data_IF_353045768223
#
_entry.id   IF_353045768223
#
_cell.length_a   1.000
_cell.length_b   1.000
_cell.length_c   1.000
_cell.angle_alpha   90.00
_cell.angle_beta   90.00
_cell.angle_gamma   90.00
#
_symmetry.space_group_name_H-M   'P 1'
#
loop_
_entity.id
_entity.type
_entity.pdbx_description
1 polymer ?
#
# COMPACT_ATOMS: atom_id res chain seq x y z
N UNK A 1 4.69 34.74 7.88
CA UNK A 1 5.79 33.32 8.30
C UNK A 1 6.90 33.15 7.24
N UNK A 2 7.08 33.27 6.16
CA UNK A 2 8.25 33.03 5.64
C UNK A 2 9.03 34.11 4.95
N UNK A 3 7.82 35.08 4.57
CA UNK A 3 9.35 36.62 4.75
C UNK A 3 9.69 36.83 6.03
N UNK A 4 9.03 36.25 7.04
CA UNK A 4 9.27 36.92 8.33
C UNK A 4 10.87 36.30 8.95
N UNK A 5 10.98 35.05 8.55
CA UNK A 5 11.62 33.91 8.92
C UNK A 5 13.14 33.87 7.47
N UNK A 6 12.97 35.28 6.84
CA UNK A 6 13.65 35.48 5.54
C UNK A 6 13.65 34.32 4.42
N UNK A 7 12.77 33.54 4.61
CA UNK A 7 12.38 32.59 3.51
C UNK A 7 13.14 31.02 3.58
N UNK A 8 13.43 31.16 5.01
CA UNK A 8 14.05 29.60 5.86
C UNK A 8 13.05 28.80 6.13
N UNK A 9 13.47 27.56 5.30
CA UNK A 9 12.01 26.49 4.81
C UNK A 9 12.05 25.22 6.45
N UNK A 10 13.33 25.63 6.98
CA UNK A 10 13.24 24.80 8.10
C UNK A 10 12.46 24.94 9.24
N UNK A 11 12.36 26.39 9.90
CA UNK A 11 11.30 27.31 11.00
C UNK A 11 10.23 26.49 10.45
N UNK A 12 9.15 26.76 8.79
CA UNK A 12 8.28 26.60 8.83
C UNK A 12 7.75 25.25 8.79
N UNK A 13 8.61 24.58 7.75
CA UNK A 13 8.34 23.32 8.22
C UNK A 13 7.99 22.38 10.06
N UNK A 14 9.13 23.31 10.54
CA UNK A 14 8.87 22.66 11.65
C UNK A 14 7.58 23.08 12.57
N UNK A 15 6.96 24.26 12.48
CA UNK A 15 5.87 24.78 12.79
C UNK A 15 5.31 23.54 12.06
N UNK A 16 4.68 23.41 10.62
CA UNK A 16 3.70 22.77 10.06
C UNK A 16 3.66 21.48 10.53
N UNK A 17 4.85 20.43 10.93
CA UNK A 17 4.88 19.33 11.49
C UNK A 17 4.44 19.19 13.08
N UNK A 18 4.64 20.42 13.75
CA UNK A 18 4.30 20.46 15.32
C UNK A 18 2.67 20.83 15.24
N UNK A 19 2.22 21.33 14.16
CA UNK A 19 0.78 21.61 14.16
C UNK A 19 0.00 20.46 14.27
N UNK A 20 -0.88 20.53 15.53
CA UNK A 20 -2.05 19.31 15.88
C UNK A 20 -3.24 19.35 14.69
N UNK A 21 -3.15 20.72 13.67
CA UNK A 21 -3.85 20.43 12.42
C UNK A 21 -3.57 19.73 11.42
N UNK A 22 -1.96 19.44 11.03
CA UNK A 22 -1.25 19.16 10.52
C UNK A 22 -1.87 17.47 10.78
N UNK A 23 -2.09 17.13 11.85
CA UNK A 23 -2.29 15.38 11.91
C UNK A 23 -3.84 15.24 12.30
N UNK A 24 -4.67 16.02 12.24
CA UNK A 24 -5.98 16.16 12.34
C UNK A 24 -6.65 15.10 11.29
N UNK A 25 -7.30 14.35 11.52
CA UNK A 25 -7.78 12.99 10.74
C UNK A 25 -8.65 13.64 9.54
N UNK A 26 -9.62 14.68 9.13
CA UNK A 26 -9.63 14.70 7.61
C UNK A 26 -8.26 14.94 6.62
N UNK A 27 -7.35 15.07 7.33
CA UNK A 27 -5.97 15.96 7.11
C UNK A 27 -5.21 14.62 6.78
N UNK A 28 -5.59 13.44 7.25
CA UNK A 28 -4.99 11.46 6.99
C UNK A 28 -5.73 11.17 6.04
N UNK A 29 -4.97 10.54 5.13
CA UNK A 29 -5.49 9.53 4.25
C UNK A 29 -6.38 10.24 2.99
N UNK A 30 -6.28 11.75 2.87
CA UNK A 30 -7.11 12.41 2.34
C UNK A 30 -6.98 12.30 0.94
N UNK A 31 -6.15 11.71 0.79
CA UNK A 31 -5.65 11.61 -0.91
C UNK A 31 -5.51 10.19 -1.07
N UNK A 32 -5.98 9.90 -2.84
CA UNK A 32 -5.56 8.76 -3.43
C UNK A 32 -4.64 8.39 -3.86
N UNK A 33 -3.46 7.74 -3.54
CA UNK A 33 -2.44 6.76 -3.97
C UNK A 33 -2.68 7.27 -5.57
N UNK A 34 -1.68 7.97 -5.81
CA UNK A 34 -1.01 7.57 -7.49
C UNK A 34 -0.65 6.03 -8.11
N UNK A 35 -0.96 5.78 -8.90
CA UNK A 35 -0.28 4.39 -9.70
C UNK A 35 1.30 4.46 -9.09
N UNK A 36 2.17 4.98 -9.36
CA UNK A 36 3.96 5.19 -9.07
C UNK A 36 3.73 5.06 -7.77
N UNK A 37 2.97 6.28 -6.48
CA UNK A 37 3.09 5.77 -5.25
C UNK A 37 2.43 4.62 -4.60
N UNK A 38 1.19 4.44 -5.41
CA UNK A 38 1.34 2.96 -4.64
C UNK A 38 1.73 1.79 -4.63
N UNK A 39 2.70 1.58 -5.96
CA UNK A 39 3.65 0.82 -6.20
C UNK A 39 4.97 0.84 -5.09
N UNK A 40 5.20 2.51 -5.60
CA UNK A 40 6.77 2.39 -4.60
C UNK A 40 6.60 2.31 -3.03
N UNK A 41 5.25 2.66 -2.42
CA UNK A 41 4.73 2.54 -1.20
C UNK A 41 4.70 1.07 -0.93
N UNK A 42 3.82 -0.26 -2.07
CA UNK A 42 3.81 -0.96 -1.30
C UNK A 42 5.45 -1.57 -0.97
N UNK A 43 5.81 -1.48 -2.01
CA UNK A 43 7.57 -1.96 -2.00
C UNK A 43 8.28 -1.47 -0.64
N UNK A 44 8.40 0.01 -0.70
CA UNK A 44 8.86 0.32 1.15
C UNK A 44 8.59 0.03 1.94
N UNK A 45 6.83 -0.17 2.15
CA UNK A 45 6.10 -0.70 3.78
C UNK A 45 6.26 -1.76 3.75
N UNK A 46 6.65 -3.08 2.85
CA UNK A 46 6.61 -4.46 3.43
C UNK A 46 8.32 -5.16 2.69
N UNK A 47 9.23 -4.07 2.43
CA UNK A 47 10.22 -4.71 1.90
C UNK A 47 10.27 -5.50 0.81
N UNK A 48 9.00 -5.84 0.35
CA UNK A 48 9.12 -6.82 -1.16
C UNK A 48 9.90 -6.44 -2.18
N UNK A 49 10.30 -7.39 -2.54
CA UNK A 49 11.94 -7.49 -3.51
C UNK A 49 11.03 -6.47 -4.71
N UNK A 50 11.99 -5.47 -5.54
CA UNK A 50 11.87 -5.12 -6.63
C UNK A 50 11.51 -5.97 -7.51
N UNK A 51 10.04 -6.22 -8.22
CA UNK A 51 9.88 -7.03 -9.08
C UNK A 51 9.97 -6.74 -10.65
N UNK A 52 9.90 -7.07 -11.33
CA UNK A 52 10.34 -6.78 -13.07
C UNK A 52 9.75 -5.03 -13.33
N UNK A 53 10.52 -4.05 -13.38
CA UNK A 53 10.62 -3.06 -13.43
C UNK A 53 8.98 -2.69 -14.92
N UNK A 54 10.09 -3.59 -15.34
CA UNK A 54 8.73 -3.03 -16.94
C UNK A 54 6.91 -3.77 -16.54
N UNK A 55 7.01 -5.07 -15.93
CA UNK A 55 5.77 -4.61 -15.48
C UNK A 55 5.43 -3.80 -14.79
N UNK A 56 5.88 -3.57 -13.46
CA UNK A 56 5.39 -2.24 -12.74
C UNK A 56 5.16 -1.00 -13.41
N UNK A 57 6.01 -0.69 -14.35
CA UNK A 57 5.83 0.65 -15.41
C UNK A 57 4.52 0.56 -16.26
N UNK A 58 4.33 -0.71 -16.92
CA UNK A 58 3.41 -1.51 -17.57
C UNK A 58 1.55 -1.35 -16.41
N UNK A 59 1.92 -1.84 -15.23
CA UNK A 59 0.64 -1.47 -14.26
C UNK A 59 0.21 0.15 -13.85
N UNK A 60 1.28 0.80 -14.08
CA UNK A 60 1.62 2.59 -14.21
C UNK A 60 0.05 2.53 -15.09
N UNK A 61 0.99 2.65 -16.18
CA UNK A 61 -0.05 2.86 -17.63
C UNK A 61 -1.26 2.33 -17.40
N UNK A 62 -1.48 0.83 -17.69
CA UNK A 62 -3.18 0.55 -17.18
C UNK A 62 -4.03 1.26 -15.81
N UNK A 63 -3.42 1.74 -14.95
CA UNK A 63 -3.55 2.65 -13.80
C UNK A 63 -3.93 3.72 -14.44
N UNK A 64 -3.86 4.57 -15.62
CA UNK A 64 -3.80 6.08 -16.18
C UNK A 64 -2.31 6.71 -15.57
N UNK A 65 -1.36 6.21 -15.37
CA UNK A 65 -0.45 7.17 -15.27
C UNK A 65 1.05 6.35 -15.87
N UNK A 66 0.65 6.60 -17.27
CA UNK A 66 2.26 6.19 -17.91
C UNK A 66 3.58 7.23 -17.99
N UNK A 67 4.43 6.57 -16.51
CA UNK A 67 5.78 7.20 -16.50
C UNK A 67 6.54 8.48 -17.85
N UNK A 68 6.50 9.42 -17.47
CA UNK A 68 7.48 10.16 -18.04
C UNK A 68 6.44 10.73 -19.48
N UNK A 69 5.55 10.44 -19.51
CA UNK A 69 4.41 10.54 -20.48
C UNK A 69 2.97 11.51 -19.89
N UNK A 70 3.40 12.37 -19.33
CA UNK A 70 2.04 13.18 -18.84
C UNK A 70 1.43 13.52 -19.57
N UNK A 71 -0.20 13.56 -19.92
CA UNK A 71 -1.25 14.14 -20.71
C UNK A 71 -1.33 15.49 -21.21
N UNK A 72 -0.58 16.76 -20.20
CA UNK A 72 -0.06 17.82 -20.48
C UNK A 72 0.44 18.31 -19.60
N UNK A 73 0.88 19.67 -19.38
CA UNK A 73 2.31 20.42 -18.94
C UNK A 73 1.59 20.49 -17.24
N UNK A 74 0.20 20.44 -16.99
CA UNK A 74 -0.18 20.27 -15.15
C UNK A 74 0.09 18.72 -14.80
N UNK A 75 0.75 18.03 -15.66
CA UNK A 75 0.56 16.12 -15.24
C UNK A 75 -0.50 15.38 -15.46
N UNK A 76 -0.66 14.43 -14.41
CA UNK A 76 -1.94 13.54 -15.00
C UNK A 76 -2.97 14.06 -13.57
N UNK A 77 -4.25 14.10 -14.29
CA UNK A 77 -5.49 14.35 -12.60
C UNK A 77 -5.14 13.27 -12.38
N UNK A 78 -5.37 14.03 -10.54
CA UNK A 78 -5.16 13.30 -9.98
C UNK A 78 -6.69 13.11 -8.61
N UNK A 79 -6.28 12.11 -7.45
CA UNK A 79 -7.55 11.92 -6.83
C UNK A 79 -8.23 11.00 -7.98
N UNK A 80 -9.74 10.91 -7.71
CA UNK A 80 -10.45 9.86 -7.89
C UNK A 80 -10.46 9.34 -9.20
N UNK A 81 -9.75 10.17 -10.71
CA UNK A 81 -9.51 9.57 -11.42
C UNK A 81 -9.19 8.44 -11.77
N UNK A 82 -7.83 7.96 -10.49
CA UNK A 82 -7.14 7.01 -10.24
C UNK A 82 -7.93 5.78 -10.23
N UNK A 83 -8.95 5.78 -10.20
CA UNK A 83 -10.01 4.94 -9.35
C UNK A 83 -11.30 4.72 -10.53
N UNK A 84 -11.23 3.28 -10.84
CA UNK A 84 -12.10 2.86 -11.55
C UNK A 84 -12.73 1.36 -11.12
N UNK A 85 -13.23 0.53 -11.48
CA UNK A 85 -13.54 -0.72 -11.30
C UNK A 85 -12.49 -1.48 -11.96
N UNK A 86 -11.96 -1.00 -13.33
CA UNK A 86 -11.07 -1.87 -14.28
C UNK A 86 -8.98 -1.58 -13.02
N UNK A 87 -9.29 -0.18 -12.55
CA UNK A 87 -8.16 0.43 -12.46
C UNK A 87 -7.64 -0.34 -10.78
N UNK A 88 -8.83 -0.75 -9.81
CA UNK A 88 -8.73 -1.33 -8.78
C UNK A 88 -8.20 -2.91 -8.96
N UNK A 89 -8.70 -3.49 -10.23
CA UNK A 89 -8.45 -5.01 -10.06
C UNK A 89 -7.08 -4.56 -10.60
N UNK A 90 -6.40 -3.98 -11.39
CA UNK A 90 -4.58 -3.68 -11.64
C UNK A 90 -4.26 -3.14 -9.98
N UNK A 91 -4.61 -2.53 -9.69
CA UNK A 91 -3.63 -2.11 -8.17
C UNK A 91 -3.54 -3.64 -7.38
N UNK A 92 -4.74 -4.59 -6.86
CA UNK A 92 -5.00 -5.12 -6.40
C UNK A 92 -3.93 -6.54 -6.80
N UNK A 93 -3.68 -6.32 -8.81
CA UNK A 93 -2.70 -7.71 -9.20
C UNK A 93 -1.44 -7.42 -8.87
N UNK A 94 -0.97 -5.75 -8.27
CA UNK A 94 0.07 -4.96 -8.58
C UNK A 94 0.66 -5.85 -7.09
N UNK A 95 -0.13 -5.58 -6.30
CA UNK A 95 0.17 -5.70 -5.14
C UNK A 95 0.16 -7.50 -4.79
N UNK A 96 -0.56 -8.19 -5.20
CA UNK A 96 -0.38 -9.56 -5.18
C UNK A 96 0.84 -10.05 -5.83
N UNK A 97 1.45 -9.40 -7.39
CA UNK A 97 2.51 -9.37 -7.66
C UNK A 97 3.53 -9.47 -6.81
N UNK A 98 3.73 -8.04 -5.94
CA UNK A 98 4.74 -7.43 -5.13
C UNK A 98 4.78 -8.82 -4.32
N UNK A 99 3.93 -9.35 -3.52
CA UNK A 99 3.81 -10.23 -2.08
C UNK A 99 4.18 -11.44 -2.98
N UNK A 100 3.92 -11.91 -4.24
CA UNK A 100 3.96 -13.45 -4.41
C UNK A 100 5.00 -14.06 -5.25
N UNK A 101 5.06 -12.59 -6.54
CA UNK A 101 6.03 -12.82 -7.64
C UNK A 101 4.90 -13.23 -8.84
N UNK A 102 4.03 -13.58 -8.70
CA UNK A 102 2.97 -14.05 -9.52
C UNK A 102 2.17 -13.31 -10.22
N UNK A 103 2.61 -13.39 -11.71
CA UNK A 103 1.12 -12.30 -12.35
C UNK A 103 -0.05 -13.24 -12.99
N UNK A 104 -1.48 -12.67 -13.24
CA UNK A 104 -2.11 -13.33 -13.75
C UNK A 104 -2.24 -13.64 -15.40
N UNK A 105 -1.37 -12.71 -15.58
CA UNK A 105 -1.24 -12.49 -17.38
C UNK A 105 0.22 -13.69 -17.97
N UNK A 106 0.97 -14.34 -17.34
CA UNK A 106 1.36 -15.15 -17.52
C UNK A 106 1.53 -16.63 -16.74
N UNK A 107 2.70 -17.40 -17.55
CA UNK A 107 2.40 -18.85 -16.80
C UNK A 107 3.38 -19.17 -15.91
N UNK A 108 3.13 -19.96 -15.25
CA UNK A 108 3.41 -20.34 -13.79
C UNK A 108 5.35 -20.49 -14.33
N UNK A 109 6.24 -20.84 -14.79
CA UNK A 109 7.45 -20.91 -15.27
C UNK A 109 7.80 -19.65 -15.17
N UNK A 110 7.18 -18.63 -15.50
CA UNK A 110 8.11 -17.05 -16.00
C UNK A 110 7.99 -16.10 -14.67
N UNK A 111 7.17 -17.07 -13.57
CA UNK A 111 7.00 -16.22 -12.36
C UNK A 111 8.81 -15.93 -11.77
N UNK A 112 8.84 -14.70 -10.94
CA UNK A 112 9.50 -14.50 -10.44
C UNK A 112 9.97 -15.31 -8.63
N UNK A 113 10.51 -15.99 -8.68
CA UNK A 113 10.77 -17.14 -7.82
C UNK A 113 11.14 -16.65 -6.24
N UNK A 114 11.49 -15.49 -6.46
CA UNK A 114 12.42 -14.53 -5.14
C UNK A 114 10.98 -14.24 -4.53
N UNK A 115 11.37 -14.92 -3.42
CA UNK A 115 10.41 -14.80 -2.13
C UNK A 115 10.43 -13.77 -1.08
N UNK A 116 9.06 -13.03 -0.98
CA UNK A 116 8.68 -11.75 -0.01
C UNK A 116 8.98 -12.84 1.35
N UNK A 117 9.95 -12.07 2.36
CA UNK A 117 9.76 -12.80 3.98
C UNK A 117 8.53 -11.53 4.61
N UNK A 118 7.50 -11.69 4.98
CA UNK A 118 6.69 -11.06 5.93
C UNK A 118 6.87 -11.13 7.43
N UNK A 119 8.20 -11.77 7.71
CA UNK A 119 8.65 -11.88 8.92
C UNK A 119 8.83 -10.94 9.89
N UNK A 120 9.98 -9.90 9.21
CA UNK A 120 10.24 -8.74 10.28
C UNK A 120 8.66 -7.56 10.43
N UNK A 121 7.79 -7.80 9.86
CA UNK A 121 6.58 -6.88 9.95
C UNK A 121 5.87 -7.82 10.88
N UNK A 122 6.33 -8.61 11.06
CA UNK A 122 5.42 -9.04 12.33
C UNK A 122 6.29 -9.45 13.41
N UNK A 123 7.48 -8.97 14.01
CA UNK A 123 8.39 -9.00 15.03
C UNK A 123 7.66 -8.28 16.26
N UNK A 124 7.31 -8.86 17.38
CA UNK A 124 6.68 -8.99 18.52
C UNK A 124 5.28 -9.33 18.27
N UNK A 125 4.66 -9.21 17.29
CA UNK A 125 3.14 -9.68 17.26
C UNK A 125 2.63 -11.36 17.46
N UNK A 126 2.34 -11.83 18.14
CA UNK A 126 2.50 -13.60 18.80
C UNK A 126 1.21 -13.63 18.62
N UNK A 127 -0.05 -12.92 18.69
CA UNK A 127 -1.55 -13.32 18.49
C UNK A 127 -2.44 -12.97 17.32
N UNK A 128 -3.24 -13.49 16.69
CA UNK A 128 -3.72 -13.02 15.45
C UNK A 128 -4.25 -12.19 15.73
N UNK A 129 -4.81 -11.20 16.71
CA UNK A 129 -5.25 -9.73 16.85
C UNK A 129 -4.00 -9.07 16.70
N UNK A 130 -2.46 -9.01 17.28
CA UNK A 130 -1.55 -8.22 17.44
C UNK A 130 -1.20 -8.57 15.53
N UNK A 131 -1.09 -9.44 15.49
CA UNK A 131 -0.64 -9.61 14.06
C UNK A 131 -1.17 -8.60 12.69
N UNK A 132 -2.75 -8.44 13.15
CA UNK A 132 -3.24 -7.74 12.22
C UNK A 132 -3.51 -6.29 12.26
N UNK A 133 -3.12 -6.22 13.68
CA UNK A 133 -2.86 -4.55 14.12
C UNK A 133 -1.83 -3.94 13.89
N UNK A 134 -0.71 -4.67 13.91
CA UNK A 134 0.65 -4.48 13.46
C UNK A 134 0.69 -4.19 11.74
N UNK A 135 0.36 -5.11 11.38
CA UNK A 135 -0.03 -5.10 9.73
C UNK A 135 -0.66 -4.13 9.20
N UNK A 136 -2.10 -3.52 9.93
CA UNK A 136 -2.79 -2.73 9.93
C UNK A 136 -2.01 -1.20 9.75
N UNK A 137 -1.32 -0.68 10.81
CA UNK A 137 -0.62 -0.36 11.40
C UNK A 137 0.71 0.12 10.14
N UNK A 138 1.12 -0.62 9.98
CA UNK A 138 2.46 -0.94 8.40
C UNK A 138 1.63 -0.09 7.06
N UNK A 139 0.39 -0.72 7.05
CA UNK A 139 -0.34 -0.36 5.68
C UNK A 139 -1.14 0.65 5.68
N UNK A 140 -1.67 0.87 6.67
CA UNK A 140 -2.89 1.81 6.42
C UNK A 140 -2.57 3.59 7.08
N UNK A 141 -2.92 4.56 6.44
CA UNK A 141 -2.32 5.92 7.01
C UNK A 141 -3.94 6.07 7.80
N UNK A 142 -4.86 6.01 8.21
CA UNK A 142 -5.92 5.96 8.57
C UNK A 142 -6.65 4.31 9.08
N UNK A 143 -6.71 4.29 10.58
CA UNK A 143 -7.58 3.07 11.22
C UNK A 143 -8.89 2.57 10.02
N UNK A 144 -9.03 1.16 9.89
CA UNK A 144 -9.98 0.99 9.29
C UNK A 144 -11.51 0.68 10.41
N UNK A 145 -12.37 0.53 9.26
CA UNK A 145 -13.48 0.10 9.72
C UNK A 145 -13.42 -1.01 10.89
N UNK A 146 -13.84 -1.17 11.60
CA UNK A 146 -13.95 -1.95 13.23
C UNK A 146 -14.26 -3.60 12.70
N UNK A 147 -15.29 -3.95 11.81
CA UNK A 147 -15.82 -5.00 11.50
C UNK A 147 -14.64 -5.22 9.79
N UNK A 148 -14.12 -4.42 9.42
CA UNK A 148 -13.20 -5.38 8.48
C UNK A 148 -11.91 -5.48 8.97
N UNK A 149 -11.40 -5.10 10.52
CA UNK A 149 -11.01 -5.64 11.42
C UNK A 149 -10.63 -6.75 11.71
N UNK A 150 -12.25 -7.10 12.02
CA UNK A 150 -12.23 -8.23 13.01
C UNK A 150 -12.66 -9.30 11.69
N UNK A 151 -13.35 -9.08 10.93
CA UNK A 151 -12.86 -9.89 9.19
C UNK A 151 -11.34 -10.35 8.99
N UNK A 152 -10.81 -9.53 9.10
CA UNK A 152 -9.59 -9.81 8.84
C UNK A 152 -8.49 -11.05 10.06
N UNK A 153 -9.13 -10.46 11.61
CA UNK A 153 -8.51 -11.21 12.31
C UNK A 153 -9.08 -12.60 12.19
N UNK A 154 -10.78 -13.11 11.77
CA UNK A 154 -11.54 -14.44 11.99
C UNK A 154 -10.76 -14.99 10.98
N UNK A 155 -10.45 -14.11 9.60
CA UNK A 155 -9.42 -14.67 8.62
C UNK A 155 -8.38 -15.36 9.14
N UNK A 156 -7.34 -14.68 9.60
CA UNK A 156 -6.17 -15.65 9.93
C UNK A 156 -6.49 -16.53 11.23
N UNK A 157 -7.27 -16.67 11.92
CA UNK A 157 -7.92 -17.42 12.43
C UNK A 157 -8.14 -19.12 11.86
N UNK A 158 -9.05 -18.62 10.84
CA UNK A 158 -9.39 -19.59 9.72
C UNK A 158 -8.48 -20.60 9.40
N UNK A 159 -7.54 -19.70 8.87
CA UNK A 159 -6.40 -20.22 8.40
C UNK A 159 -5.16 -21.24 9.04
N UNK A 160 -5.19 -20.59 10.40
CA UNK A 160 -4.61 -21.67 11.45
C UNK A 160 -5.20 -22.77 11.49
N UNK A 161 -6.41 -23.06 11.23
CA UNK A 161 -7.24 -24.12 11.25
C UNK A 161 -6.68 -24.96 10.12
N UNK A 162 -6.49 -24.47 9.14
CA UNK A 162 -6.28 -24.97 7.96
C UNK A 162 -4.62 -25.12 7.80
N UNK A 163 -4.41 -25.20 8.45
CA UNK A 163 -2.55 -25.93 8.83
C UNK A 163 -1.72 -25.14 7.38
N UNK A 164 -2.20 -23.94 7.14
CA UNK A 164 -1.58 -22.76 6.85
C UNK A 164 0.11 -22.27 7.36
N UNK A 165 0.96 -22.55 6.43
CA UNK A 165 2.62 -21.68 7.15
C UNK A 165 2.05 -20.25 7.37
N UNK A 166 2.78 -19.87 8.71
CA UNK A 166 2.68 -18.19 9.47
C UNK A 166 2.82 -17.68 7.90
N UNK A 167 3.80 -17.82 7.27
CA UNK A 167 4.66 -17.27 6.12
C UNK A 167 2.82 -16.68 5.02
N UNK A 168 2.33 -18.26 4.53
CA UNK A 168 1.16 -18.09 3.62
C UNK A 168 0.53 -16.94 4.44
N UNK A 169 -0.37 -17.30 5.37
CA UNK A 169 -1.03 -16.99 6.43
C UNK A 169 -0.35 -14.93 6.58
N UNK A 170 0.57 -14.73 6.62
CA UNK A 170 1.00 -13.19 6.81
C UNK A 170 0.60 -12.62 5.15
N UNK A 171 0.70 -13.67 4.26
CA UNK A 171 0.88 -12.80 2.90
C UNK A 171 -0.26 -12.48 2.75
N UNK A 172 -1.05 -13.34 3.05
CA UNK A 172 -2.74 -13.67 2.60
C UNK A 172 -3.46 -12.54 3.18
N UNK A 173 -2.83 -12.07 4.38
CA UNK A 173 -3.44 -11.01 5.31
C UNK A 173 -2.70 -9.80 4.87
N UNK A 174 -2.12 -9.72 4.25
CA UNK A 174 -1.62 -8.22 3.52
C UNK A 174 -1.99 -8.52 2.32
N UNK A 175 -2.18 -9.09 1.64
CA UNK A 175 -2.87 -9.40 0.14
C UNK A 175 -4.50 -8.85 0.52
N UNK A 176 -5.43 -9.20 1.58
CA UNK A 176 -6.43 -8.84 1.96
C UNK A 176 -6.72 -7.34 2.35
N UNK A 177 -5.41 -6.70 2.93
CA UNK A 177 -5.53 -4.92 3.75
C UNK A 177 -4.93 -4.62 2.26
N UNK A 178 -3.91 -4.97 1.57
CA UNK A 178 -4.07 -3.99 0.13
C UNK A 178 -5.22 -4.05 -0.47
N UNK A 179 -6.44 -4.58 -0.50
CA UNK A 179 -7.61 -4.83 -1.38
C UNK A 179 -8.85 -3.80 -0.20
N UNK A 180 -8.35 -3.45 0.82
CA UNK A 180 -9.30 -1.92 1.01
C UNK A 180 -9.26 -0.89 0.94
N UNK A 181 -10.09 -0.59 0.85
CA UNK A 181 -10.26 1.12 0.56
C UNK A 181 -9.73 2.12 1.21
N UNK A 182 -9.26 1.80 2.75
CA UNK A 182 -7.67 2.57 3.53
C UNK A 182 -6.69 2.50 2.48
N UNK A 183 -6.62 1.47 2.13
CA UNK A 183 -4.86 1.40 1.48
C UNK A 183 -5.21 2.13 0.07
N UNK A 184 -5.87 2.55 -0.28
CA UNK A 184 -5.88 2.91 -1.36
C UNK A 184 -5.20 4.94 -1.01
N UNK A 185 -5.84 5.42 0.16
CA UNK A 185 -5.14 6.40 0.88
C UNK A 185 -3.94 6.66 1.42
N UNK A 186 -3.21 7.74 1.23
CA UNK A 186 -2.26 8.27 1.46
C UNK A 186 -2.54 9.68 2.48
#
# INVERSE_FOLDING_TARGET
ELRAQQYEIKPVLTKLFSSAHFYHLSNRAATIKSPAQLIVQTVRQYGTPPRQLSALAGACDLMGQDLFQPPNVKGWDGGRTWINTSTLFVRQNVAIYLLTGKRPDVYDWENDETRFNPEPLLAGATTPGAMVDRLISVSLAAPPHPERRAALVSFLESQAQARATEHSRAVAVIALITALPEYQLA
#
